data_IF_253776130572
#
_entry.id   IF_253776130572
#
_cell.length_a   1.000
_cell.length_b   1.000
_cell.length_c   1.000
_cell.angle_alpha   90.00
_cell.angle_beta   90.00
_cell.angle_gamma   90.00
#
_symmetry.space_group_name_H-M   'P 1'
#
loop_
_entity.id
_entity.type
_entity.pdbx_description
1 polymer ?
#
# COMPACT_ATOMS: atom_id res chain seq x y z
N UNK A 1 -0.90 14.84 -16.42
CA UNK A 1 -1.34 13.64 -15.47
C UNK A 1 -2.73 13.93 -14.13
N UNK A 2 -3.51 13.62 -14.60
CA UNK A 2 -4.24 14.32 -13.70
C UNK A 2 -4.51 13.77 -12.28
N UNK A 3 -4.00 12.19 -12.27
CA UNK A 3 -3.38 11.57 -10.86
C UNK A 3 -2.54 12.49 -10.03
N UNK A 4 -1.66 13.67 -10.33
CA UNK A 4 -1.07 14.43 -9.76
C UNK A 4 -1.56 15.29 -8.82
N UNK A 5 -2.94 15.84 -9.28
CA UNK A 5 -3.42 16.78 -8.41
C UNK A 5 -4.42 16.73 -7.29
N UNK A 6 -4.53 15.45 -6.90
CA UNK A 6 -4.95 14.88 -6.03
C UNK A 6 -4.28 13.05 -5.67
N UNK A 7 -3.01 13.66 -5.23
CA UNK A 7 -2.46 12.28 -4.79
C UNK A 7 -2.73 11.29 -3.56
N UNK A 8 -3.40 11.74 -2.66
CA UNK A 8 -3.93 10.69 -1.72
C UNK A 8 -4.96 10.13 -2.16
N UNK A 9 -5.99 10.74 -2.48
CA UNK A 9 -6.83 9.41 -3.52
C UNK A 9 -6.45 8.66 -3.86
N UNK A 10 -5.56 8.93 -5.24
CA UNK A 10 -5.40 7.98 -5.79
C UNK A 10 -4.32 6.73 -5.45
N UNK A 11 -3.79 7.49 -4.22
CA UNK A 11 -2.84 6.15 -3.59
C UNK A 11 -4.09 5.57 -2.45
N UNK A 12 -5.02 5.92 -1.94
CA UNK A 12 -6.26 5.18 -1.06
C UNK A 12 -6.90 4.29 -2.49
N UNK A 13 -7.14 4.48 -3.68
CA UNK A 13 -7.99 3.61 -4.52
C UNK A 13 -6.66 2.69 -4.66
N UNK A 14 -5.12 3.15 -4.24
CA UNK A 14 -4.27 1.80 -4.84
C UNK A 14 -4.62 0.79 -4.26
N UNK A 15 -4.26 1.54 -2.42
CA UNK A 15 -4.19 0.23 -1.38
C UNK A 15 -5.63 -0.29 -1.41
N UNK A 16 -6.85 -0.19 -1.76
CA UNK A 16 -8.02 -0.33 -1.61
C UNK A 16 -7.85 -1.77 -2.82
N UNK A 17 -7.94 -1.53 -3.97
CA UNK A 17 -7.93 -2.22 -5.13
C UNK A 17 -6.72 -3.33 -4.79
N UNK A 18 -5.53 -3.01 -4.07
CA UNK A 18 -4.38 -4.11 -3.25
C UNK A 18 -5.30 -5.12 -2.59
N UNK A 19 -5.92 -4.29 -1.61
CA UNK A 19 -6.59 -5.40 -0.65
C UNK A 19 -8.34 -6.30 -1.30
N UNK A 20 -8.48 -5.92 -1.95
CA UNK A 20 -9.65 -6.20 -3.12
C UNK A 20 -8.68 -7.51 -4.11
N UNK A 21 -8.03 -7.26 -3.80
CA UNK A 21 -7.09 -8.92 -4.64
C UNK A 21 -6.84 -9.91 -3.80
N UNK A 22 -6.00 -9.21 -2.86
CA UNK A 22 -5.53 -10.74 -1.82
C UNK A 22 -7.18 -11.31 -0.80
N UNK A 23 -8.18 -10.19 -1.23
CA UNK A 23 -9.51 -10.84 -0.84
C UNK A 23 -10.22 -12.08 -1.71
N UNK A 24 -9.96 -11.46 -2.81
CA UNK A 24 -10.42 -12.67 -4.35
C UNK A 24 -9.73 -14.00 -4.12
N UNK A 25 -8.65 -13.70 -3.69
CA UNK A 25 -7.80 -15.07 -3.97
C UNK A 25 -7.57 -16.14 -2.55
N UNK A 26 -8.11 -15.41 -1.62
CA UNK A 26 -8.30 -15.94 -0.26
C UNK A 26 -7.40 -15.83 0.86
N UNK A 27 -7.33 -16.27 1.95
CA UNK A 27 -6.44 -15.84 2.93
C UNK A 27 -5.28 -17.56 2.85
N UNK A 28 -5.91 -18.81 2.36
CA UNK A 28 -5.32 -19.65 2.02
C UNK A 28 -4.17 -20.11 1.14
N UNK A 29 -4.43 -19.00 0.40
CA UNK A 29 -3.54 -18.90 -0.95
C UNK A 29 -2.75 -17.30 -0.67
N UNK A 30 -3.11 -16.65 -0.01
CA UNK A 30 -2.30 -15.34 0.53
C UNK A 30 -1.09 -15.98 1.60
N UNK A 31 -1.11 -16.34 2.55
CA UNK A 31 -0.43 -17.43 3.29
C UNK A 31 1.07 -18.32 2.73
N UNK A 32 0.48 -18.73 1.78
CA UNK A 32 1.68 -19.70 0.76
C UNK A 32 2.42 -18.45 0.24
N UNK A 33 1.66 -18.04 -0.86
CA UNK A 33 2.98 -16.34 -1.38
C UNK A 33 3.18 -15.62 -0.58
N UNK A 34 3.02 -15.03 0.74
CA UNK A 34 3.52 -14.39 1.66
C UNK A 34 4.79 -15.23 2.68
N UNK A 35 4.86 -16.74 2.72
CA UNK A 35 5.78 -17.41 3.34
C UNK A 35 6.88 -17.50 2.36
N UNK A 36 6.48 -17.39 1.08
CA UNK A 36 7.60 -17.59 -0.31
C UNK A 36 8.49 -16.53 -0.51
N UNK A 37 8.20 -15.56 -0.18
CA UNK A 37 8.36 -13.93 -0.88
C UNK A 37 8.40 -13.15 0.10
N UNK A 38 8.88 -12.51 1.01
CA UNK A 38 9.50 -10.94 1.25
C UNK A 38 10.05 -10.51 0.19
N UNK A 39 9.43 -9.73 -1.09
CA UNK A 39 10.30 -9.58 -2.05
C UNK A 39 11.03 -8.43 -1.74
N UNK A 40 12.51 -8.39 -2.43
CA UNK A 40 13.23 -7.72 -1.92
C UNK A 40 12.08 -6.10 -2.63
N UNK A 41 11.96 -4.81 -2.00
CA UNK A 41 11.41 -4.13 -2.07
C UNK A 41 12.04 -2.85 -3.22
N UNK A 42 13.13 -3.13 -4.03
CA UNK A 42 13.62 -1.95 -4.85
C UNK A 42 13.46 -2.92 -6.38
N UNK A 43 12.94 -4.29 -6.06
CA UNK A 43 13.10 -4.92 -6.97
C UNK A 43 11.06 -4.62 -7.62
N UNK A 44 10.54 -4.86 -6.27
CA UNK A 44 9.29 -5.24 -6.91
C UNK A 44 7.94 -3.79 -7.71
N UNK A 45 7.62 -3.75 -8.83
CA UNK A 45 7.32 -3.06 -9.67
C UNK A 45 6.12 -2.03 -8.86
N UNK A 46 5.52 -2.87 -8.47
CA UNK A 46 4.31 -1.96 -7.40
C UNK A 46 4.95 -0.73 -6.86
N UNK A 47 6.10 -1.63 -6.20
CA UNK A 47 6.42 -0.52 -5.45
C UNK A 47 7.63 0.53 -6.18
N UNK A 48 7.57 0.24 -7.19
CA UNK A 48 8.76 1.35 -7.93
C UNK A 48 8.26 2.67 -8.59
N UNK A 49 6.75 1.55 -8.75
CA UNK A 49 5.51 2.24 -9.47
C UNK A 49 4.94 3.87 -8.54
N UNK A 50 4.86 3.11 -7.33
CA UNK A 50 4.20 3.86 -6.14
C UNK A 50 5.37 5.49 -5.73
N UNK A 51 6.64 5.00 -5.86
CA UNK A 51 7.58 5.75 -5.67
C UNK A 51 7.98 6.51 -6.76
N UNK A 52 7.58 6.30 -7.75
CA UNK A 52 7.71 7.20 -9.14
C UNK A 52 6.21 8.04 -8.97
N UNK A 53 5.48 7.65 -8.60
CA UNK A 53 4.23 8.35 -8.27
C UNK A 53 4.33 9.46 -7.50
N UNK A 54 4.85 9.16 -6.62
CA UNK A 54 5.12 10.09 -4.58
C UNK A 54 6.02 11.11 -5.37
N UNK A 55 7.19 10.48 -6.19
CA UNK A 55 7.78 11.73 -6.77
C UNK A 55 7.68 12.62 -7.50
N UNK A 56 6.76 12.59 -8.68
CA UNK A 56 6.04 13.45 -9.61
C UNK A 56 4.98 14.34 -8.24
N UNK A 57 4.20 13.74 -7.54
CA UNK A 57 2.97 14.76 -6.92
C UNK A 57 4.08 15.61 -5.74
N UNK A 58 5.27 15.34 -4.75
CA UNK A 58 6.01 16.06 -4.69
C UNK A 58 7.03 16.81 -5.27
N UNK A 59 7.12 16.87 -6.73
CA UNK A 59 8.16 17.63 -7.22
C UNK A 59 7.06 18.88 -8.40
N UNK A 60 5.45 18.62 -7.94
CA UNK A 60 4.05 19.23 -8.69
C UNK A 60 3.98 19.67 -7.66
N UNK A 61 4.33 19.65 -6.40
CA UNK A 61 3.52 20.35 -5.11
C UNK A 61 2.73 20.07 -4.03
N UNK A 62 1.82 18.81 -5.10
CA UNK A 62 1.09 18.41 -4.71
C UNK A 62 0.51 17.73 -3.72
N UNK A 63 2.13 16.97 -2.82
CA UNK A 63 1.88 15.98 -1.37
C UNK A 63 3.24 16.45 -0.60
N UNK A 64 2.84 17.01 0.18
CA UNK A 64 4.10 17.45 0.69
C UNK A 64 4.34 16.63 1.78
N UNK A 65 4.92 15.95 2.09
CA UNK A 65 5.69 14.89 2.40
C UNK A 65 7.21 14.78 2.68
N UNK A 66 7.33 14.62 4.29
CA UNK A 66 8.42 14.44 4.87
C UNK A 66 9.58 13.69 4.21
N UNK A 67 9.05 12.55 4.07
CA UNK A 67 10.12 11.60 3.66
C UNK A 67 9.96 11.64 2.44
N UNK A 68 11.78 11.05 1.73
CA UNK A 68 12.13 10.89 0.49
C UNK A 68 11.22 9.35 0.03
N UNK A 69 10.65 9.77 -1.85
CA UNK A 69 9.78 9.33 -2.21
C UNK A 69 9.91 7.45 -2.46
N UNK A 70 11.30 7.08 -1.94
CA UNK A 70 11.49 5.82 -1.35
C UNK A 70 10.72 5.47 -0.31
N UNK A 71 11.65 6.16 0.73
CA UNK A 71 11.10 6.04 2.00
C UNK A 71 9.41 5.96 2.13
N UNK A 72 8.67 6.73 1.68
CA UNK A 72 7.23 6.97 1.45
C UNK A 72 6.80 5.40 0.81
N UNK A 73 7.77 5.20 -0.44
CA UNK A 73 6.62 4.39 -1.02
C UNK A 73 7.26 2.60 0.09
N UNK A 74 7.86 2.77 0.57
CA UNK A 74 8.81 2.24 1.60
C UNK A 74 7.76 1.54 2.65
N UNK A 75 7.56 2.59 3.21
CA UNK A 75 6.50 2.55 4.30
C UNK A 75 5.19 2.37 3.88
N UNK A 76 4.48 2.39 2.46
CA UNK A 76 3.07 2.43 2.46
C UNK A 76 2.94 1.15 2.14
N UNK A 77 4.41 0.58 1.57
CA UNK A 77 3.96 -1.13 1.16
C UNK A 77 4.27 -1.78 2.12
N UNK A 78 5.26 -1.55 3.27
CA UNK A 78 5.32 -2.17 4.70
C UNK A 78 4.36 -2.79 5.35
N UNK A 79 3.66 -1.49 5.54
CA UNK A 79 2.71 -1.24 6.06
C UNK A 79 0.82 -1.84 5.31
N UNK A 80 1.33 -1.95 4.01
CA UNK A 80 -0.04 -2.95 3.62
C UNK A 80 0.56 -4.32 3.54
N UNK A 81 1.86 -4.56 3.22
CA UNK A 81 2.33 -6.32 3.73
C UNK A 81 1.79 -6.78 5.18
N UNK A 82 2.27 -6.01 6.74
CA UNK A 82 1.86 -5.72 7.65
C UNK A 82 0.32 -6.28 8.22
N UNK A 83 -0.45 -5.51 7.54
CA UNK A 83 -1.72 -5.82 7.44
C UNK A 83 -2.19 -7.10 6.86
N UNK A 84 -1.83 -7.37 5.24
CA UNK A 84 -2.06 -8.68 5.03
C UNK A 84 -1.40 -9.90 5.90
N UNK A 85 -0.38 -9.66 6.34
CA UNK A 85 -0.01 -10.36 7.47
C UNK A 85 -0.66 -10.89 8.25
N UNK A 86 -1.31 -10.18 9.27
CA UNK A 86 -1.94 -10.51 10.13
C UNK A 86 -3.33 -10.90 9.93
N UNK A 87 -3.69 -10.50 8.76
CA UNK A 87 -4.91 -11.16 8.33
C UNK A 87 -4.81 -12.57 7.78
N UNK A 88 -3.84 -12.88 7.61
CA UNK A 88 -3.67 -14.46 7.64
C UNK A 88 -3.29 -15.04 8.87
N UNK A 89 -2.33 -14.47 9.94
CA UNK A 89 -2.52 -15.15 10.80
C UNK A 89 -3.52 -15.08 11.79
N UNK A 90 -4.82 -14.20 11.00
CA UNK A 90 -6.03 -14.37 11.52
C UNK A 90 -7.14 -15.43 10.57
N UNK A 91 -6.44 -15.78 9.97
CA UNK A 91 -6.66 -16.76 8.81
C UNK A 91 -8.35 -16.25 8.27
N UNK A 92 -8.06 -15.51 8.01
CA UNK A 92 -9.09 -14.35 7.66
C UNK A 92 -10.54 -14.24 8.40
N UNK A 93 -10.08 -14.69 10.01
CA UNK A 93 -11.61 -14.02 10.54
C UNK A 93 -11.79 -12.63 10.81
N UNK A 94 -11.87 -12.07 10.22
CA UNK A 94 -12.09 -10.35 10.24
C UNK A 94 -12.12 -9.99 8.61
N UNK A 95 -12.85 -8.62 8.39
CA UNK A 95 -13.40 -8.31 6.91
C UNK A 95 -11.73 -7.07 6.77
N UNK A 96 -10.96 -7.60 6.21
CA UNK A 96 -9.60 -6.64 5.43
C UNK A 96 -10.12 -5.46 4.56
N UNK A 97 -11.14 -5.21 4.11
CA UNK A 97 -11.83 -4.40 3.44
C UNK A 97 -12.09 -3.32 4.40
N UNK A 98 -12.19 -3.42 5.21
CA UNK A 98 -13.08 -2.55 6.21
C UNK A 98 -11.74 -1.89 7.04
N UNK A 99 -11.09 -2.85 7.25
CA UNK A 99 -9.47 -3.13 8.01
C UNK A 99 -8.80 -1.97 7.28
N UNK A 100 -8.54 -2.36 5.99
CA UNK A 100 -7.51 -1.33 4.96
C UNK A 100 -8.02 -0.12 4.52
N UNK A 101 -9.76 0.51 4.47
CA UNK A 101 -9.85 1.71 5.08
C UNK A 101 -9.89 2.71 5.95
N UNK A 102 -9.90 2.05 7.17
CA UNK A 102 -9.60 2.49 8.03
C UNK A 102 -7.97 2.67 8.34
N UNK A 103 -7.33 1.81 8.16
CA UNK A 103 -5.38 1.49 8.48
C UNK A 103 -4.89 2.81 6.84
N UNK A 104 -5.65 2.51 5.84
CA UNK A 104 -5.23 3.29 4.74
C UNK A 104 -4.96 5.06 5.08
N UNK A 105 -6.44 5.59 6.05
CA UNK A 105 -6.74 6.59 6.25
C UNK A 105 -5.54 7.11 7.00
N UNK A 106 -5.38 6.75 8.24
CA UNK A 106 -4.05 6.71 9.11
C UNK A 106 -2.49 6.66 8.31
N UNK A 107 -2.58 5.66 7.42
CA UNK A 107 -0.94 5.79 7.16
C UNK A 107 -0.82 6.96 6.20
N UNK A 108 -2.09 7.17 5.34
CA UNK A 108 -1.71 8.53 4.38
C UNK A 108 -1.59 9.73 4.90
N UNK A 109 -2.38 9.84 6.26
CA UNK A 109 -2.12 11.31 7.31
C UNK A 109 -0.52 10.85 7.51
N UNK A 110 -0.46 9.79 7.70
CA UNK A 110 1.28 10.06 8.36
C UNK A 110 2.23 10.30 7.27
N UNK A 111 1.95 10.87 6.16
CA UNK A 111 2.82 10.74 5.16
C UNK A 111 2.42 12.57 4.95
N UNK A 112 2.09 13.02 5.60
CA UNK A 112 1.35 14.66 5.30
C UNK A 112 1.52 15.16 6.52
#
# INVERSE_FOLDING_TARGET
NEKIKDPIFHLTKYLHSYADFWLSIGWGLSSQLLLHTLPDMDTVTEVQSVRIFIEAAQKAGTMNCKLTPKEASEYIFTSAIGMLYKWVELKGNYDLKMLSEKFTTILLQGLV
#
